data_IF_506095078118
#
_entry.id   IF_506095078118
#
_cell.length_a   1.000
_cell.length_b   1.000
_cell.length_c   1.000
_cell.angle_alpha   90.00
_cell.angle_beta   90.00
_cell.angle_gamma   90.00
#
_symmetry.space_group_name_H-M   'P 1'
#
loop_
_entity.id
_entity.type
_entity.pdbx_description
1 polymer ?
#
# COMPACT_ATOMS: atom_id res chain seq x y z
N UNK A 1 -5.56 -4.18 13.27
CA UNK A 1 -4.82 -5.07 12.51
C UNK A 1 -4.71 -5.26 11.16
N UNK A 2 -3.82 -6.10 10.20
CA UNK A 2 -4.84 -6.09 9.18
C UNK A 2 -5.65 -7.25 9.13
N UNK A 3 -6.87 -6.73 7.92
CA UNK A 3 -8.41 -6.91 8.20
C UNK A 3 -8.76 -6.03 9.42
N UNK A 4 -8.87 -4.94 9.93
CA UNK A 4 -9.51 -4.24 10.60
C UNK A 4 -10.69 -3.78 9.96
N UNK A 5 -11.62 -4.33 10.12
CA UNK A 5 -12.70 -4.17 9.75
C UNK A 5 -13.86 -3.20 9.78
N UNK A 6 -13.25 -2.33 11.32
CA UNK A 6 -13.86 -0.68 11.72
C UNK A 6 -13.04 -0.20 10.99
N UNK A 7 -11.78 -0.15 10.75
CA UNK A 7 -10.95 1.09 9.94
C UNK A 7 -11.22 1.02 8.36
N UNK A 8 -11.50 -0.75 8.17
CA UNK A 8 -11.46 -0.54 6.88
C UNK A 8 -13.24 0.07 6.24
N UNK A 9 -14.34 -0.17 7.26
CA UNK A 9 -15.53 0.75 7.04
C UNK A 9 -15.45 1.90 6.81
N UNK A 10 -15.10 2.14 7.85
CA UNK A 10 -14.78 4.06 7.99
C UNK A 10 -14.00 4.28 6.92
N UNK A 11 -12.65 4.14 6.18
CA UNK A 11 -12.50 3.87 5.21
C UNK A 11 -13.05 4.04 3.87
N UNK A 12 -13.91 2.96 3.84
CA UNK A 12 -14.59 2.75 2.81
C UNK A 12 -15.89 4.00 2.65
N UNK A 13 -16.63 4.05 4.21
CA UNK A 13 -17.65 5.25 3.99
C UNK A 13 -17.79 6.61 3.76
N UNK A 14 -16.41 7.03 4.12
CA UNK A 14 -15.62 8.21 3.92
C UNK A 14 -15.60 8.22 2.39
N UNK A 15 -14.63 7.47 1.58
CA UNK A 15 -14.32 7.36 0.26
C UNK A 15 -15.59 7.91 -0.50
N UNK A 16 -16.72 6.76 -0.12
CA UNK A 16 -17.74 6.70 -0.65
C UNK A 16 -18.81 8.07 -1.04
N UNK A 17 -18.42 9.02 0.39
CA UNK A 17 -19.41 10.42 0.79
C UNK A 17 -18.15 11.83 -0.06
N UNK A 18 -16.76 10.89 0.18
CA UNK A 18 -16.46 11.84 -0.77
C UNK A 18 -16.38 12.21 -2.08
N UNK A 19 -16.46 10.83 -2.72
CA UNK A 19 -16.99 10.34 -3.94
C UNK A 19 -18.49 11.12 -4.69
N UNK A 20 -19.34 10.85 -3.60
CA UNK A 20 -20.88 11.24 -3.96
C UNK A 20 -20.68 13.25 -3.95
N UNK A 21 -19.83 13.80 -2.83
CA UNK A 21 -19.72 15.09 -2.88
C UNK A 21 -18.69 15.69 -3.38
N UNK A 22 -17.66 14.86 -4.34
CA UNK A 22 -16.81 15.66 -4.58
C UNK A 22 -16.48 16.78 -5.94
N UNK A 23 -17.11 18.18 -5.91
CA UNK A 23 -17.37 19.58 -6.45
C UNK A 23 -16.42 19.22 -7.92
N UNK A 24 -14.95 18.53 -7.58
CA UNK A 24 -14.00 18.29 -8.76
C UNK A 24 -13.04 17.06 -8.78
N UNK A 25 -12.43 16.45 -10.11
CA UNK A 25 -11.86 15.39 -10.48
C UNK A 25 -10.14 15.57 -9.05
N UNK A 26 -9.71 15.01 -8.74
CA UNK A 26 -8.60 15.18 -7.81
C UNK A 26 -9.14 15.85 -6.34
N UNK A 27 -10.09 15.49 -5.95
CA UNK A 27 -10.68 16.26 -4.29
C UNK A 27 -10.37 15.33 -3.36
N UNK A 28 -9.59 15.41 -2.46
CA UNK A 28 -9.05 14.26 -1.62
C UNK A 28 -9.06 15.10 -0.38
N UNK A 29 -9.59 14.46 0.57
CA UNK A 29 -9.73 14.15 2.03
C UNK A 29 -9.08 13.62 3.20
N UNK A 30 -8.20 14.13 4.10
CA UNK A 30 -6.87 13.13 4.89
C UNK A 30 -8.07 12.96 5.79
N UNK A 31 -7.57 11.28 6.54
CA UNK A 31 -8.38 11.05 7.16
C UNK A 31 -8.11 10.90 8.57
N UNK A 32 -8.11 11.27 9.52
CA UNK A 32 -6.89 11.09 10.79
C UNK A 32 -6.90 9.68 11.36
N UNK A 33 -6.57 8.64 10.54
CA UNK A 33 -6.47 7.15 11.44
C UNK A 33 -4.74 6.83 10.88
N UNK A 34 -4.68 5.87 12.00
CA UNK A 34 -2.92 5.06 12.21
C UNK A 34 -3.36 4.44 11.52
N UNK A 35 -2.20 4.16 10.65
CA UNK A 35 -2.08 2.71 9.80
C UNK A 35 -1.61 1.53 10.46
N UNK A 36 -2.65 -0.10 10.77
CA UNK A 36 -2.07 -0.57 12.44
C UNK A 36 -1.22 -1.55 12.08
N UNK A 37 -0.35 -1.38 10.40
CA UNK A 37 0.83 -2.03 10.49
C UNK A 37 2.19 -1.08 10.19
N UNK A 38 3.32 -1.03 11.19
CA UNK A 38 4.69 -0.09 10.37
C UNK A 38 4.75 -0.19 9.48
N UNK A 39 5.55 0.65 9.03
CA UNK A 39 5.93 1.21 7.74
C UNK A 39 6.84 -0.10 6.82
N UNK A 40 7.79 -0.57 7.84
CA UNK A 40 8.90 -1.55 7.26
C UNK A 40 8.09 -2.85 6.96
N UNK A 41 7.44 -3.35 8.26
CA UNK A 41 6.64 -4.82 7.83
C UNK A 41 5.55 -4.85 6.58
N UNK A 42 4.64 -4.00 6.51
CA UNK A 42 3.81 -3.70 5.34
C UNK A 42 4.88 -3.40 3.85
N UNK A 43 5.98 -2.66 3.81
CA UNK A 43 6.60 -3.10 2.50
C UNK A 43 7.23 -4.24 2.65
N UNK A 44 7.39 -5.04 3.81
CA UNK A 44 7.83 -6.49 3.47
C UNK A 44 7.16 -7.34 3.18
N UNK A 45 5.71 -7.09 3.63
CA UNK A 45 4.73 -7.90 2.96
C UNK A 45 4.42 -7.84 1.38
N UNK A 46 4.20 -6.93 1.34
CA UNK A 46 3.67 -6.66 -0.42
C UNK A 46 5.15 -7.02 -1.42
N UNK A 47 6.25 -7.72 -0.97
CA UNK A 47 6.97 -7.90 -1.60
C UNK A 47 6.86 -9.44 -2.33
N UNK A 48 6.55 -9.92 -3.77
CA UNK A 48 6.30 -11.14 -3.91
C UNK A 48 7.82 -12.06 -3.74
N UNK A 49 7.30 -13.68 -3.41
CA UNK A 49 8.12 -14.26 -2.86
C UNK A 49 9.19 -14.40 -3.78
N UNK A 50 8.89 -14.32 -4.98
CA UNK A 50 9.88 -14.70 -6.32
C UNK A 50 10.67 -12.97 -7.27
N UNK A 51 11.75 -12.94 -7.39
CA UNK A 51 11.95 -11.55 -8.01
C UNK A 51 11.51 -11.30 -8.91
N UNK A 52 11.21 -9.89 -9.31
CA UNK A 52 10.71 -9.69 -10.76
C UNK A 52 11.90 -10.08 -11.51
N UNK A 53 11.50 -10.01 -13.08
CA UNK A 53 11.91 -10.46 -14.80
C UNK A 53 13.30 -9.56 -14.42
N UNK A 54 13.06 -8.38 -14.16
CA UNK A 54 14.34 -6.89 -13.91
C UNK A 54 14.75 -7.43 -12.77
N UNK A 55 14.40 -7.52 -11.48
CA UNK A 55 15.47 -8.01 -10.60
C UNK A 55 16.13 -9.19 -10.64
N UNK A 56 15.45 -10.38 -11.08
CA UNK A 56 16.34 -11.76 -11.46
C UNK A 56 17.30 -11.35 -12.63
N UNK A 57 17.00 -10.61 -13.43
CA UNK A 57 18.24 -9.84 -14.68
C UNK A 57 19.55 -9.59 -13.82
N UNK A 58 19.32 -8.69 -12.78
CA UNK A 58 20.26 -7.50 -11.94
C UNK A 58 21.05 -8.80 -10.90
N UNK A 59 20.72 -9.57 -10.35
CA UNK A 59 20.95 -10.66 -9.32
C UNK A 59 21.83 -11.08 -10.39
N UNK A 60 21.32 -11.86 -11.51
CA UNK A 60 22.38 -12.85 -12.66
C UNK A 60 23.46 -12.05 -13.02
N UNK A 61 23.21 -10.87 -13.80
CA UNK A 61 24.42 -9.49 -13.72
C UNK A 61 25.57 -9.61 -12.47
N UNK A 62 25.63 -9.99 -11.17
CA UNK A 62 26.00 -9.12 -10.41
C UNK A 62 27.19 -10.08 -9.89
N UNK A 63 28.28 -10.00 -10.22
CA UNK A 63 29.51 -10.46 -10.18
C UNK A 63 29.57 -11.14 -8.32
N UNK A 64 30.40 -12.70 -8.39
CA UNK A 64 30.40 -13.05 -7.29
C UNK A 64 30.99 -12.26 -6.36
N UNK A 65 30.62 -12.74 -4.78
CA UNK A 65 32.44 -11.65 -3.97
C UNK A 65 33.24 -12.74 -4.04
N UNK A 66 34.70 -12.41 -4.67
CA UNK A 66 35.36 -13.11 -4.11
C UNK A 66 35.69 -13.45 -2.90
#
# INVERSE_FOLDING_TARGET
MPNDRAMQRRVLELSLRVLAGAAAFGSRVDLDVEWPVPLREAYRAWQPKEPSPIVRKMLEARPSPG
#
